data_IF_410668448919
#
_entry.id   IF_410668448919
#
_cell.length_a   1.000
_cell.length_b   1.000
_cell.length_c   1.000
_cell.angle_alpha   90.00
_cell.angle_beta   90.00
_cell.angle_gamma   90.00
#
_symmetry.space_group_name_H-M   'P 1'
#
loop_
_entity.id
_entity.type
_entity.pdbx_description
1 polymer ?
#
# COMPACT_ATOMS: atom_id res chain seq x y z
N UNK A 1 -2.49 -2.54 -16.28
CA UNK A 1 -2.82 -3.40 -15.29
C UNK A 1 -4.37 -2.32 -14.64
N UNK A 2 -5.07 -2.76 -13.95
CA UNK A 2 -6.10 -2.14 -12.95
C UNK A 2 -5.63 -2.21 -10.99
N UNK A 3 -6.07 -1.26 -10.87
CA UNK A 3 -6.15 -1.67 -9.50
C UNK A 3 -7.05 -2.87 -8.79
N UNK A 4 -5.97 -3.29 -7.76
CA UNK A 4 -6.29 -4.47 -7.47
C UNK A 4 -6.48 -4.81 -5.81
N UNK A 5 -7.64 -4.48 -4.81
CA UNK A 5 -7.79 -4.76 -3.74
C UNK A 5 -6.93 -5.53 -2.65
N UNK A 6 -6.81 -6.51 -3.18
CA UNK A 6 -6.08 -7.93 -2.85
C UNK A 6 -4.39 -7.89 -2.92
N UNK A 7 -3.75 -7.04 -3.81
CA UNK A 7 -2.48 -6.30 -3.53
C UNK A 7 -2.14 -5.56 -2.90
N UNK A 8 -1.64 -5.91 -1.99
CA UNK A 8 -1.13 -5.16 -0.66
C UNK A 8 0.15 -3.67 -0.63
N UNK A 9 0.03 -3.46 -2.06
CA UNK A 9 0.62 -2.07 -2.42
C UNK A 9 -0.01 -1.28 -2.55
N UNK A 10 -1.19 -2.00 -3.91
CA UNK A 10 -2.29 -1.26 -3.87
C UNK A 10 -3.51 -0.62 -2.38
N UNK A 11 -3.55 -1.67 -1.79
CA UNK A 11 -4.40 -1.89 -0.61
C UNK A 11 -3.42 -0.79 0.06
N UNK A 12 -2.63 -0.94 0.95
CA UNK A 12 -1.83 0.12 1.00
C UNK A 12 -1.72 1.82 0.48
N UNK A 13 -1.21 2.04 -0.23
CA UNK A 13 -1.39 3.38 -1.51
C UNK A 13 -2.73 3.33 -0.97
N UNK A 14 -3.94 3.09 -1.13
CA UNK A 14 -5.05 3.40 -1.03
C UNK A 14 -5.63 3.68 0.56
N UNK A 15 -5.29 2.98 1.19
CA UNK A 15 -5.65 2.53 2.44
C UNK A 15 -5.15 4.15 3.48
N UNK A 16 -3.84 4.08 3.27
CA UNK A 16 -2.70 5.43 3.59
C UNK A 16 -2.76 6.68 3.07
N UNK A 17 -3.01 6.60 1.90
CA UNK A 17 -2.85 7.79 1.03
C UNK A 17 -1.81 8.30 0.41
N UNK A 18 -0.69 7.51 1.42
CA UNK A 18 0.78 7.73 1.14
C UNK A 18 1.40 6.60 1.64
N UNK A 19 2.80 6.41 1.03
CA UNK A 19 3.38 4.98 1.78
C UNK A 19 4.87 5.82 2.77
N UNK A 20 4.69 5.44 4.07
CA UNK A 20 5.47 5.99 4.59
C UNK A 20 6.86 5.22 5.95
N UNK A 21 7.63 4.78 5.68
CA UNK A 21 8.52 3.72 6.16
C UNK A 21 8.48 3.71 7.76
N UNK A 22 7.96 2.46 8.25
CA UNK A 22 7.51 2.80 9.60
C UNK A 22 8.75 2.54 10.50
N UNK A 23 9.97 2.71 10.35
CA UNK A 23 11.02 2.60 10.82
C UNK A 23 12.36 3.95 11.04
N UNK A 24 12.06 4.75 10.00
CA UNK A 24 13.25 5.50 9.78
C UNK A 24 11.84 6.67 8.71
N UNK A 25 12.68 8.22 9.18
CA UNK A 25 12.15 9.61 8.17
C UNK A 25 11.50 9.14 6.73
N UNK A 26 12.01 8.37 6.18
CA UNK A 26 12.09 8.15 4.59
C UNK A 26 10.64 8.13 4.26
N UNK A 27 9.87 9.11 3.88
CA UNK A 27 8.60 8.93 2.87
C UNK A 27 9.18 8.16 1.68
N UNK A 28 8.03 7.43 0.76
CA UNK A 28 7.85 7.45 -0.59
C UNK A 28 7.52 8.66 -1.04
N UNK A 29 8.07 9.07 -2.10
CA UNK A 29 8.19 10.32 -2.45
C UNK A 29 7.66 10.21 -4.62
N UNK A 30 6.36 9.86 -4.86
CA UNK A 30 6.25 9.60 -5.87
C UNK A 30 4.73 10.28 -6.57
N UNK A 31 4.51 11.09 -6.68
CA UNK A 31 3.00 12.03 -7.77
C UNK A 31 2.93 11.03 -9.28
N UNK A 32 2.41 10.34 -9.40
CA UNK A 32 2.00 10.27 -10.91
C UNK A 32 0.91 11.32 -11.52
N UNK A 33 0.75 12.28 -10.84
CA UNK A 33 -0.41 13.23 -11.80
C UNK A 33 -1.71 12.65 -11.94
N UNK A 34 -2.23 13.58 -12.54
CA UNK A 34 -3.71 12.77 -13.23
C UNK A 34 -5.05 13.29 -11.94
N UNK A 35 -5.69 12.61 -12.34
CA UNK A 35 -7.14 12.70 -11.31
C UNK A 35 -6.96 11.81 -9.91
N UNK A 36 -7.50 12.18 -8.93
CA UNK A 36 -7.07 10.98 -7.65
C UNK A 36 -8.34 10.01 -7.67
N UNK A 37 -7.83 8.92 -8.33
CA UNK A 37 -8.69 7.50 -8.82
C UNK A 37 -8.02 6.14 -8.20
N UNK A 38 -8.75 5.49 -8.45
CA UNK A 38 -8.40 3.90 -8.04
C UNK A 38 -6.94 3.66 -9.18
N UNK A 39 -6.82 3.92 -10.28
CA UNK A 39 -6.11 3.96 -10.89
C UNK A 39 -4.60 5.15 -10.64
N UNK A 40 -4.94 6.57 -9.96
CA UNK A 40 -3.62 7.08 -8.86
C UNK A 40 -2.73 6.14 -7.87
N UNK A 41 -3.81 5.74 -7.04
CA UNK A 41 -3.66 4.28 -6.07
C UNK A 41 -2.55 3.35 -6.93
N UNK A 42 -3.45 2.75 -7.75
CA UNK A 42 -2.67 1.98 -8.35
C UNK A 42 -1.17 1.93 -9.02
N UNK A 43 -1.33 2.81 -9.77
CA UNK A 43 0.37 3.59 -10.23
C UNK A 43 1.01 4.29 -8.79
N UNK A 44 0.85 4.65 -7.45
CA UNK A 44 1.64 5.04 -6.47
C UNK A 44 2.10 3.10 -6.32
N UNK A 45 1.29 2.05 -5.37
CA UNK A 45 1.61 0.80 -5.49
C UNK A 45 2.71 0.04 -6.07
N UNK A 46 2.40 0.11 -7.10
CA UNK A 46 3.16 -0.45 -8.18
C UNK A 46 4.47 0.30 -8.90
N UNK A 47 4.71 1.81 -8.15
CA UNK A 47 5.87 2.22 -8.12
C UNK A 47 6.65 2.03 -7.03
N UNK A 48 5.78 1.71 -5.94
CA UNK A 48 7.02 1.20 -4.72
C UNK A 48 7.09 -0.01 -4.57
N UNK A 49 6.22 -0.86 -5.22
CA UNK A 49 6.98 -2.07 -5.60
C UNK A 49 8.14 -2.31 -6.81
N UNK A 50 8.01 -1.34 -7.82
CA UNK A 50 9.63 -1.38 -8.41
C UNK A 50 10.79 -0.59 -7.55
N UNK A 51 10.57 0.21 -6.77
CA UNK A 51 11.44 0.94 -5.90
C UNK A 51 11.66 0.20 -4.60
N UNK A 52 11.53 -1.11 -4.94
CA UNK A 52 12.05 -2.15 -3.55
C UNK A 52 11.02 -1.51 -2.23
N UNK A 53 10.19 -0.97 -1.87
CA UNK A 53 9.68 -0.69 -0.83
C UNK A 53 8.81 -2.37 -0.68
N UNK A 54 9.12 -2.71 0.58
CA UNK A 54 8.28 -3.49 1.65
C UNK A 54 7.28 -3.53 2.11
N UNK A 55 5.57 -3.98 1.58
CA UNK A 55 4.92 -3.80 1.85
C UNK A 55 3.89 -4.97 2.69
N UNK A 56 3.73 -5.12 4.34
CA UNK A 56 3.78 -5.88 5.19
C UNK A 56 2.07 -5.78 5.68
N UNK A 57 1.11 -6.47 5.35
CA UNK A 57 -0.05 -6.48 6.08
C UNK A 57 0.27 -7.20 7.14
N UNK A 58 -0.61 -6.30 8.46
CA UNK A 58 -0.38 -7.19 9.85
C UNK A 58 -1.54 -6.56 10.63
N UNK A 59 -2.26 -7.79 11.20
CA UNK A 59 -3.65 -7.27 11.77
C UNK A 59 -2.96 -6.98 12.98
N UNK A 60 -3.58 -6.03 13.52
CA UNK A 60 -3.63 -5.74 14.88
C UNK A 60 -4.65 -6.30 15.77
N UNK A 61 -4.54 -6.19 17.33
CA UNK A 61 -5.01 -6.85 17.98
C UNK A 61 -6.62 -6.62 18.54
N UNK A 62 -7.07 -5.35 17.29
CA UNK A 62 -8.34 -5.06 17.17
C UNK A 62 -9.10 -5.76 16.06
N UNK A 63 -8.24 -5.90 14.97
CA UNK A 63 -8.28 -6.77 13.54
C UNK A 63 -8.12 -5.90 12.85
N UNK A 64 -8.23 -4.42 13.28
CA UNK A 64 -7.59 -3.26 12.41
C UNK A 64 -6.60 -3.73 10.98
N UNK A 65 -6.98 -3.81 10.08
CA UNK A 65 -5.62 -3.49 8.94
C UNK A 65 -4.66 -2.60 9.27
N UNK A 66 -3.68 -3.12 9.48
CA UNK A 66 -2.10 -2.38 9.44
C UNK A 66 -1.14 -2.27 8.59
N UNK A 67 -0.61 -1.46 7.74
CA UNK A 67 0.23 -1.57 6.75
C UNK A 67 1.84 -1.52 7.11
N UNK A 68 2.57 -2.32 7.49
CA UNK A 68 4.25 -2.15 8.14
C UNK A 68 4.91 -1.85 6.93
N UNK A 69 5.21 -0.33 6.16
CA UNK A 69 5.74 -0.15 4.83
C UNK A 69 7.15 -0.03 5.44
N UNK A 70 7.90 -0.59 4.58
CA UNK A 70 9.71 -0.38 4.88
C UNK A 70 10.39 -0.05 3.56
N UNK A 71 10.72 1.06 3.67
CA UNK A 71 12.36 1.64 2.54
C UNK A 71 13.02 0.95 2.36
N UNK A 72 13.56 0.30 1.33
CA UNK A 72 14.22 -0.75 0.71
C UNK A 72 15.63 -1.13 1.73
N UNK A 73 16.74 0.35 2.22
CA UNK A 73 17.14 0.56 3.45
C UNK A 73 16.76 -0.66 4.98
N UNK A 74 15.51 -0.38 4.92
CA UNK A 74 15.07 -0.92 6.07
C UNK A 74 14.65 -2.11 6.10
N UNK A 75 13.80 -2.73 4.57
CA UNK A 75 13.55 -3.83 4.79
C UNK A 75 15.04 -4.42 4.53
N UNK A 76 15.93 -4.21 4.19
CA UNK A 76 17.57 -4.81 3.66
C UNK A 76 17.70 -5.26 5.41
N UNK A 77 17.55 -4.07 6.22
CA UNK A 77 18.46 -4.42 7.22
C UNK A 77 17.71 -5.77 8.44
N UNK A 78 16.23 -5.64 8.24
CA UNK A 78 15.32 -6.67 8.68
C UNK A 78 15.61 -7.94 8.08
N UNK A 79 16.00 -8.07 7.16
CA UNK A 79 15.80 -9.04 6.27
C UNK A 79 14.87 -9.51 5.47
N UNK A 80 13.94 -8.67 5.30
CA UNK A 80 12.33 -8.58 4.57
C UNK A 80 12.35 -8.33 3.17
N UNK A 81 13.46 -7.78 2.46
CA UNK A 81 13.74 -7.47 1.19
C UNK A 81 13.21 -8.41 0.28
N UNK A 82 12.11 -8.41 -0.78
CA UNK A 82 12.07 -9.23 -1.70
C UNK A 82 10.72 -10.02 -1.12
N UNK A 83 10.38 -9.72 0.05
CA UNK A 83 9.00 -10.50 0.86
C UNK A 83 7.73 -10.04 0.13
N UNK A 84 7.18 -10.25 -0.39
CA UNK A 84 5.55 -9.41 -0.99
C UNK A 84 4.59 -10.25 0.19
N UNK A 85 4.19 -9.37 1.21
CA UNK A 85 2.97 -9.46 2.03
C UNK A 85 1.67 -10.26 1.02
N UNK A 86 0.90 -10.89 2.05
CA UNK A 86 -0.31 -11.39 0.69
C UNK A 86 -1.38 -10.66 2.04
N UNK A 87 -2.40 -10.16 1.32
CA UNK A 87 -3.88 -10.28 1.88
C UNK A 87 -4.95 -11.73 2.01
N UNK A 88 -5.16 -12.36 3.04
CA UNK A 88 -5.59 -13.27 3.30
C UNK A 88 -7.09 -13.23 2.48
N UNK A 89 -7.54 -12.06 2.13
CA UNK A 89 -8.99 -12.18 1.58
C UNK A 89 -9.45 -9.96 0.82
N UNK A 90 -10.02 -10.00 0.59
CA UNK A 90 -10.53 -8.60 0.18
C UNK A 90 -10.82 -8.19 1.84
N UNK A 91 -10.05 -7.52 2.28
CA UNK A 91 -10.37 -6.57 3.63
C UNK A 91 -11.37 -5.86 3.16
N UNK A 92 -12.21 -6.01 4.34
CA UNK A 92 -13.27 -5.27 3.92
C UNK A 92 -13.34 -3.72 4.08
N UNK A 93 -12.56 -3.02 4.55
CA UNK A 93 -12.27 -1.55 5.00
C UNK A 93 -11.93 -1.04 3.31
N UNK A 94 -10.50 -1.80 3.15
CA UNK A 94 -10.53 -1.41 1.33
C UNK A 94 -11.85 -1.46 0.40
N UNK A 95 -12.36 -2.85 0.31
CA UNK A 95 -13.67 -2.55 -0.40
C UNK A 95 -14.62 -1.41 -0.21
N UNK A 96 -15.11 -0.82 1.13
CA UNK A 96 -15.67 0.32 1.63
C UNK A 96 -15.32 1.53 0.56
N UNK A 97 -13.41 1.68 0.72
CA UNK A 97 -12.79 2.91 0.37
C UNK A 97 -12.90 2.63 -1.46
N UNK A 98 -12.64 1.66 -1.59
CA UNK A 98 -12.76 1.70 -3.12
C UNK A 98 -14.10 1.76 -3.70
N UNK A 99 -15.40 1.37 -3.16
CA UNK A 99 -16.59 1.82 -3.55
C UNK A 99 -16.99 3.37 -3.20
N UNK A 100 -16.71 4.17 -2.59
CA UNK A 100 -16.57 5.42 -2.35
C UNK A 100 -16.07 6.25 -2.96
N UNK A 101 -14.75 5.65 -3.20
CA UNK A 101 -13.87 6.33 -4.57
C UNK A 101 -14.66 6.10 -5.86
N UNK A 102 -15.39 5.10 -6.13
CA UNK A 102 -16.25 5.00 -7.26
C UNK A 102 -17.42 6.16 -7.59
N UNK A 103 -17.99 6.13 -6.33
CA UNK A 103 -19.38 7.04 -6.45
C UNK A 103 -18.89 8.04 -6.32
N UNK A 104 -17.96 8.65 -6.02
CA UNK A 104 -17.44 10.10 -6.04
C UNK A 104 -16.61 10.40 -7.50
N UNK A 105 -16.41 9.61 -8.44
CA UNK A 105 -15.75 9.87 -9.67
C UNK A 105 -17.12 10.58 -10.71
#
# INVERSE_FOLDING_TARGET
MAFDSRDPYDAAALYDMWLNCSRCPTTFDFEPGGDINLDYYHRIGQQARREHWAVLPASSQGGELVFNILCPDCATRLGVQGFEGRLDGAEPIIDQICEAMLKAS
#
